data_IF_385953505867
#
_entry.id   IF_385953505867
#
_cell.length_a   1.000
_cell.length_b   1.000
_cell.length_c   1.000
_cell.angle_alpha   90.00
_cell.angle_beta   90.00
_cell.angle_gamma   90.00
#
_symmetry.space_group_name_H-M   'P 1'
#
loop_
_entity.id
_entity.type
_entity.pdbx_description
1 polymer ?
#
# COMPACT_ATOMS: atom_id res chain seq x y z
N UNK A 1 -28.60 14.44 28.80
CA UNK A 1 -28.57 15.50 27.72
C UNK A 1 -27.76 16.80 27.47
N UNK A 2 -26.56 17.02 27.37
CA UNK A 2 -25.66 18.17 27.63
C UNK A 2 -26.57 19.03 26.74
N UNK A 3 -27.23 20.36 26.88
CA UNK A 3 -27.66 21.57 26.26
C UNK A 3 -26.66 22.41 25.94
N UNK A 4 -26.56 23.35 24.80
CA UNK A 4 -25.90 24.58 24.30
C UNK A 4 -25.04 24.46 23.73
N UNK A 5 -24.59 22.65 22.73
CA UNK A 5 -23.45 23.14 21.76
C UNK A 5 -24.39 23.77 20.22
N UNK A 6 -23.56 24.37 19.50
CA UNK A 6 -23.55 24.57 18.00
C UNK A 6 -24.04 23.71 17.55
N UNK A 7 -24.97 24.30 16.50
CA UNK A 7 -25.98 23.43 15.58
C UNK A 7 -24.82 22.92 14.54
N UNK A 8 -25.37 21.62 14.07
CA UNK A 8 -24.03 20.65 13.58
C UNK A 8 -24.19 21.36 11.98
N UNK A 9 -22.93 21.75 11.01
CA UNK A 9 -22.92 21.78 9.55
C UNK A 9 -23.05 20.72 8.46
N UNK A 10 -24.03 20.96 7.76
CA UNK A 10 -23.73 20.02 6.67
C UNK A 10 -22.90 20.76 5.79
N UNK A 11 -21.72 19.62 5.20
CA UNK A 11 -21.25 20.45 3.62
C UNK A 11 -20.55 19.77 2.91
N UNK A 12 -20.95 20.12 1.71
CA UNK A 12 -20.73 19.01 0.50
C UNK A 12 -19.59 19.66 0.03
N UNK A 13 -19.00 18.62 -0.68
CA UNK A 13 -17.64 18.91 -1.00
C UNK A 13 -17.26 18.15 -2.74
N UNK A 14 -16.06 18.64 -3.53
CA UNK A 14 -16.13 17.86 -4.63
C UNK A 14 -15.83 16.12 -4.70
N UNK A 15 -14.94 16.15 -3.74
CA UNK A 15 -14.38 14.57 -4.13
C UNK A 15 -13.80 14.27 -2.77
N UNK A 16 -13.00 13.47 -2.69
CA UNK A 16 -12.54 12.94 -1.28
C UNK A 16 -11.19 13.89 -0.80
N UNK A 17 -10.44 14.51 -1.65
CA UNK A 17 -9.45 15.15 -1.39
C UNK A 17 -9.87 17.11 -1.17
N UNK A 18 -10.75 17.10 -1.52
CA UNK A 18 -11.39 18.45 -1.07
C UNK A 18 -12.38 18.24 0.10
N UNK A 19 -12.85 17.21 0.63
CA UNK A 19 -12.77 16.96 1.75
C UNK A 19 -11.68 16.05 2.82
N UNK A 20 -10.89 15.54 2.72
CA UNK A 20 -9.67 15.64 3.69
C UNK A 20 -9.06 17.03 4.00
N UNK A 21 -9.18 18.22 2.83
CA UNK A 21 -7.95 19.15 2.89
C UNK A 21 -9.45 20.16 3.78
N UNK A 22 -10.66 19.94 3.45
CA UNK A 22 -11.81 20.87 4.60
C UNK A 22 -11.66 20.38 6.04
N UNK A 23 -11.63 18.88 6.18
CA UNK A 23 -11.43 18.59 7.64
C UNK A 23 -10.58 19.20 8.49
N UNK A 24 -8.79 19.26 7.38
CA UNK A 24 -7.83 19.19 8.26
C UNK A 24 -7.98 20.20 8.61
N UNK A 25 -8.67 21.44 7.72
CA UNK A 25 -8.74 23.02 8.05
C UNK A 25 -9.49 23.20 8.95
N UNK A 26 -10.63 22.34 9.41
CA UNK A 26 -11.56 22.40 10.85
C UNK A 26 -10.76 21.80 12.16
N UNK A 27 -9.32 21.02 11.71
CA UNK A 27 -8.61 20.63 13.11
C UNK A 27 -7.92 21.82 13.10
N UNK A 28 -7.34 22.56 12.41
CA UNK A 28 -6.41 23.54 12.56
C UNK A 28 -7.43 24.37 12.94
N UNK A 29 -8.14 25.10 12.58
CA UNK A 29 -8.94 25.80 13.26
C UNK A 29 -9.45 25.80 14.91
N UNK A 30 -9.51 24.64 15.02
CA UNK A 30 -9.83 23.97 16.35
C UNK A 30 -8.96 24.58 17.43
N UNK A 31 -7.81 23.92 16.78
CA UNK A 31 -6.29 23.75 17.32
C UNK A 31 -6.08 25.43 17.71
N UNK A 32 -6.10 26.17 16.45
CA UNK A 32 -5.81 27.88 16.92
C UNK A 32 -7.20 28.40 18.35
N UNK A 33 -8.19 27.73 17.94
CA UNK A 33 -8.84 28.31 19.17
C UNK A 33 -8.66 27.36 20.22
N UNK A 34 -7.61 27.11 20.81
CA UNK A 34 -7.50 26.27 21.76
C UNK A 34 -7.94 24.82 22.16
N UNK A 35 -8.31 24.25 21.13
CA UNK A 35 -8.52 22.83 21.64
C UNK A 35 -7.77 21.91 20.89
N UNK A 36 -6.90 21.10 22.11
CA UNK A 36 -6.11 20.24 21.37
C UNK A 36 -6.33 19.52 20.41
N UNK A 37 -5.77 18.96 19.69
CA UNK A 37 -5.69 18.10 18.85
C UNK A 37 -6.33 16.42 19.69
N UNK A 38 -5.79 15.78 20.98
CA UNK A 38 -6.35 14.62 22.02
C UNK A 38 -8.01 14.87 21.90
N UNK A 39 -8.41 16.20 21.72
CA UNK A 39 -9.99 16.53 21.95
C UNK A 39 -10.66 16.59 20.75
N UNK A 40 -10.46 16.25 20.00
CA UNK A 40 -10.80 16.32 18.56
C UNK A 40 -11.01 14.96 17.74
N UNK A 41 -11.79 14.34 17.46
CA UNK A 41 -12.67 13.02 16.39
C UNK A 41 -13.14 13.26 15.55
N UNK A 42 -12.87 12.75 14.08
CA UNK A 42 -13.29 12.46 13.10
C UNK A 42 -13.97 10.98 13.13
N UNK A 43 -14.92 11.11 12.54
CA UNK A 43 -15.81 9.82 12.57
C UNK A 43 -16.31 9.57 11.14
N UNK A 44 -16.12 8.15 10.99
CA UNK A 44 -16.20 7.02 9.76
C UNK A 44 -17.39 6.51 10.25
N UNK A 45 -17.69 6.05 8.48
CA UNK A 45 -18.68 4.55 8.41
C UNK A 45 -17.65 3.89 8.00
N UNK A 46 -16.77 3.73 6.84
CA UNK A 46 -15.93 2.33 6.58
C UNK A 46 -14.50 2.81 6.84
N UNK A 47 -14.22 2.27 6.72
CA UNK A 47 -12.30 2.28 7.16
C UNK A 47 -11.66 2.83 5.83
N UNK A 48 -12.20 2.41 4.76
CA UNK A 48 -11.48 3.18 3.23
C UNK A 48 -11.77 4.68 3.25
N UNK A 49 -12.53 5.26 4.33
CA UNK A 49 -13.43 6.73 4.16
C UNK A 49 -12.04 7.68 4.72
N UNK A 50 -11.30 6.95 5.82
CA UNK A 50 -10.26 7.79 6.22
C UNK A 50 -8.59 7.61 5.21
N UNK A 51 -9.11 7.02 4.61
CA UNK A 51 -7.21 6.73 3.57
C UNK A 51 -6.76 7.97 3.13
N UNK A 52 -7.45 8.68 2.32
CA UNK A 52 -7.21 10.18 2.13
C UNK A 52 -6.80 11.20 2.93
N UNK A 53 -7.72 11.43 4.19
CA UNK A 53 -7.35 12.01 5.19
C UNK A 53 -5.97 11.71 6.28
N UNK A 54 -5.98 10.55 6.53
CA UNK A 54 -4.50 9.94 6.31
C UNK A 54 -3.38 10.63 6.09
N UNK A 55 -3.36 10.60 4.50
CA UNK A 55 -2.54 10.70 3.59
C UNK A 55 -2.06 12.19 3.89
N UNK A 56 -3.11 13.17 3.77
CA UNK A 56 -3.23 14.48 4.49
C UNK A 56 -3.05 15.09 5.79
N UNK A 57 -3.13 14.31 6.95
CA UNK A 57 -2.74 14.43 8.47
C UNK A 57 -1.30 14.21 7.89
N UNK A 58 -0.76 13.18 7.39
CA UNK A 58 0.83 12.71 7.43
C UNK A 58 1.20 13.65 7.25
N UNK A 59 0.92 14.47 5.64
CA UNK A 59 1.81 15.15 4.36
C UNK A 59 2.13 16.55 5.40
N UNK A 60 0.83 16.65 5.90
CA UNK A 60 1.05 18.39 7.11
C UNK A 60 1.62 17.85 8.62
N UNK A 61 2.20 16.84 8.85
CA UNK A 61 2.74 16.00 10.03
C UNK A 61 1.86 16.55 11.26
N UNK A 62 0.39 16.19 11.33
CA UNK A 62 -0.60 16.28 12.39
C UNK A 62 -0.33 14.90 12.94
N UNK A 63 -0.54 15.17 14.39
CA UNK A 63 -0.01 13.73 14.27
C UNK A 63 -1.85 13.11 15.19
N UNK A 64 -2.12 11.80 14.29
CA UNK A 64 -3.43 11.65 14.99
C UNK A 64 -3.27 9.82 15.42
N UNK A 65 -4.64 9.49 16.04
CA UNK A 65 -4.40 8.13 16.37
C UNK A 65 -6.04 7.46 15.52
N UNK A 66 -5.66 6.04 15.01
CA UNK A 66 -6.90 5.35 14.24
C UNK A 66 -7.45 4.69 15.06
N UNK A 67 -8.69 4.43 15.18
CA UNK A 67 -9.42 3.48 16.87
C UNK A 67 -10.15 2.51 15.52
N UNK A 68 -10.20 1.93 15.28
CA UNK A 68 -10.44 0.35 14.44
C UNK A 68 -10.41 0.90 12.79
N UNK A 69 -10.45 -0.14 12.02
CA UNK A 69 -9.89 -0.55 10.72
C UNK A 69 -8.49 -0.62 10.59
N UNK A 70 -7.77 -0.98 9.47
CA UNK A 70 -6.19 -0.70 9.35
C UNK A 70 -5.85 0.97 9.05
N UNK A 71 -4.39 1.07 9.56
CA UNK A 71 -4.26 2.42 9.23
C UNK A 71 -4.16 2.63 7.57
N UNK A 72 -3.35 3.67 6.80
CA UNK A 72 -3.25 3.31 4.87
C UNK A 72 -2.22 2.52 5.27
N UNK A 73 -1.35 2.54 5.91
CA UNK A 73 0.07 1.99 5.82
C UNK A 73 0.13 0.81 6.08
N UNK A 74 -1.08 -0.07 6.97
CA UNK A 74 -1.34 -1.38 7.79
C UNK A 74 -2.39 -1.89 6.57
N UNK A 75 -2.92 -1.58 5.05
CA UNK A 75 -3.97 -1.81 4.29
C UNK A 75 -2.74 -2.95 3.26
N UNK A 76 -3.35 -4.19 2.77
CA UNK A 76 -2.88 -5.50 2.76
C UNK A 76 -1.99 -4.78 1.42
N UNK A 77 -2.92 -4.21 0.23
CA UNK A 77 -2.42 -3.66 -1.11
C UNK A 77 -0.81 -2.67 -0.82
N UNK A 78 -1.07 -1.65 0.48
CA UNK A 78 -0.16 -0.64 0.50
C UNK A 78 1.47 -1.42 0.93
N UNK A 79 1.25 -2.65 1.94
CA UNK A 79 2.24 -3.33 2.41
C UNK A 79 2.79 -4.25 1.18
N UNK A 80 1.83 -4.89 0.51
CA UNK A 80 2.46 -5.91 -0.79
C UNK A 80 3.46 -4.69 -1.84
N UNK A 81 2.52 -3.34 -2.27
CA UNK A 81 3.40 -2.20 -3.19
C UNK A 81 4.54 -1.81 -2.47
N UNK A 82 4.67 -1.85 -0.89
CA UNK A 82 5.94 -1.79 -0.18
C UNK A 82 7.02 -2.63 -0.40
N UNK A 83 6.26 -3.73 -0.47
CA UNK A 83 6.94 -5.28 0.05
C UNK A 83 7.93 -5.33 -1.47
N UNK A 84 7.84 -5.08 -2.64
CA UNK A 84 8.05 -4.88 -3.71
C UNK A 84 9.10 -3.69 -4.16
N UNK A 85 9.36 -2.52 -3.49
CA UNK A 85 10.19 -2.02 -3.26
C UNK A 85 10.98 -2.48 -2.23
N UNK A 86 11.00 -3.07 -1.25
CA UNK A 86 11.93 -3.11 0.15
C UNK A 86 12.46 -4.70 -0.76
N UNK A 87 12.02 -5.32 -1.58
CA UNK A 87 12.78 -6.25 -2.02
C UNK A 87 13.82 -5.93 -2.96
N UNK A 88 13.58 -4.91 -3.68
CA UNK A 88 14.31 -4.49 -4.88
C UNK A 88 15.43 -3.52 -3.98
N UNK A 89 15.51 -2.43 -2.85
CA UNK A 89 16.27 -2.40 -1.74
C UNK A 89 17.11 -3.33 -1.46
N UNK A 90 16.52 -4.25 -0.58
CA UNK A 90 17.24 -5.15 0.11
C UNK A 90 16.72 -6.76 -0.68
N UNK A 91 17.60 -7.31 -1.79
CA UNK A 91 17.19 -8.23 -2.51
C UNK A 91 17.15 -9.71 -1.36
N UNK A 92 17.95 -9.32 -0.08
CA UNK A 92 17.79 -10.53 0.83
C UNK A 92 16.86 -10.61 2.49
N UNK A 93 15.73 -9.43 1.11
CA UNK A 93 14.40 -9.66 2.59
C UNK A 93 13.97 -10.59 2.16
N UNK A 94 13.95 -11.70 2.35
CA UNK A 94 12.79 -13.10 1.99
C UNK A 94 11.52 -12.43 3.03
N UNK A 95 11.18 -12.39 3.49
CA UNK A 95 9.69 -11.59 3.60
C UNK A 95 8.99 -10.96 3.23
N UNK A 96 9.68 -9.97 2.41
CA UNK A 96 8.87 -9.12 1.29
C UNK A 96 9.28 -10.08 -0.11
N UNK A 97 10.34 -10.67 -0.14
CA UNK A 97 10.25 -11.71 -1.94
C UNK A 97 8.97 -12.88 -1.41
N UNK A 98 8.73 -13.50 -0.17
CA UNK A 98 7.72 -14.25 -0.21
C UNK A 98 6.24 -13.48 -0.45
N UNK A 99 6.42 -12.42 0.12
CA UNK A 99 5.07 -11.29 0.32
C UNK A 99 4.39 -11.13 -1.65
N UNK A 100 5.76 -10.92 -2.15
CA UNK A 100 5.54 -10.19 -3.19
C UNK A 100 5.17 -11.28 -4.57
N UNK A 101 5.91 -12.59 -4.31
CA UNK A 101 6.39 -13.52 -5.12
C UNK A 101 4.58 -14.47 -5.16
N UNK A 102 3.93 -14.38 -4.11
CA UNK A 102 2.37 -14.74 -3.99
C UNK A 102 1.26 -13.98 -4.35
N UNK A 103 1.71 -12.55 -5.30
CA UNK A 103 0.92 -11.62 -5.79
C UNK A 103 0.86 -12.52 -7.18
N UNK A 104 1.36 -13.30 -7.78
CA UNK A 104 1.79 -13.85 -8.68
C UNK A 104 0.50 -15.08 -8.96
N UNK A 105 -0.11 -15.44 -10.14
CA UNK A 105 -0.70 -16.25 -10.14
C UNK A 105 0.12 -17.64 -10.29
N UNK A 106 -0.29 -19.07 -9.62
CA UNK A 106 -0.01 -19.48 -9.21
C UNK A 106 1.48 -20.01 -8.08
N UNK A 107 1.32 -19.02 -7.68
CA UNK A 107 2.39 -18.78 -6.86
C UNK A 107 2.40 -19.03 -5.65
N UNK A 108 1.66 -20.34 -5.14
CA UNK A 108 1.44 -20.44 -3.55
C UNK A 108 2.67 -20.84 -2.99
N UNK A 109 2.47 -21.05 -1.52
CA UNK A 109 3.54 -21.20 -0.47
C UNK A 109 5.14 -22.08 -0.74
N UNK A 110 4.50 -23.12 -1.12
CA UNK A 110 5.16 -23.78 -1.60
C UNK A 110 6.30 -23.40 -3.16
N UNK A 111 5.63 -22.92 -3.72
CA UNK A 111 6.29 -22.52 -5.46
C UNK A 111 7.23 -20.97 -4.81
N UNK A 112 6.94 -20.33 -3.93
CA UNK A 112 7.56 -19.27 -3.26
C UNK A 112 8.74 -19.48 -2.82
N UNK A 113 8.48 -21.09 -1.62
CA UNK A 113 9.63 -20.85 -0.81
C UNK A 113 10.63 -21.33 -1.96
N UNK A 114 10.50 -22.07 -2.83
CA UNK A 114 11.39 -22.97 -3.94
C UNK A 114 12.32 -21.58 -4.81
N UNK A 115 11.10 -20.67 -4.81
CA UNK A 115 11.91 -19.39 -5.83
C UNK A 115 13.08 -18.92 -4.91
N UNK A 116 12.44 -18.49 -3.92
CA UNK A 116 12.95 -17.59 -2.52
C UNK A 116 14.75 -18.59 -2.63
N UNK A 117 14.78 -19.93 -2.51
CA UNK A 117 15.93 -20.58 -2.19
C UNK A 117 16.80 -20.49 -2.99
N UNK A 118 16.19 -20.26 -4.67
CA UNK A 118 16.78 -20.71 -6.08
C UNK A 118 17.76 -18.98 -5.96
N UNK A 119 16.85 -17.96 -5.75
CA UNK A 119 17.26 -17.26 -5.90
C UNK A 119 18.26 -16.63 -4.61
N UNK A 120 18.43 -16.96 -3.32
CA UNK A 120 19.51 -17.06 -2.61
C UNK A 120 20.69 -18.15 -3.09
N UNK A 121 20.22 -19.27 -3.60
CA UNK A 121 21.49 -20.08 -3.98
C UNK A 121 22.49 -19.45 -4.89
N UNK A 122 21.19 -18.28 -5.85
CA UNK A 122 22.24 -17.78 -6.91
C UNK A 122 22.96 -16.32 -6.61
N UNK A 123 23.00 -16.20 -5.38
CA UNK A 123 23.23 -15.27 -4.87
C UNK A 123 22.75 -13.53 -4.84
N UNK A 124 21.79 -14.28 -4.66
CA UNK A 124 20.23 -12.98 -4.45
C UNK A 124 20.68 -11.97 -6.25
N UNK A 125 21.13 -12.57 -7.12
CA UNK A 125 21.15 -11.50 -8.44
C UNK A 125 19.74 -11.66 -9.08
N UNK A 126 19.47 -10.45 -9.28
CA UNK A 126 18.38 -10.18 -10.23
C UNK A 126 18.10 -11.44 -11.52
N UNK A 127 19.38 -11.19 -12.81
CA UNK A 127 19.18 -12.01 -13.61
C UNK A 127 18.47 -13.45 -13.37
N UNK A 128 19.29 -14.35 -12.03
CA UNK A 128 18.66 -15.31 -12.23
C UNK A 128 17.15 -15.81 -11.66
N UNK A 129 16.51 -14.50 -11.22
CA UNK A 129 15.10 -14.44 -11.28
C UNK A 129 14.22 -14.82 -12.46
N UNK A 130 14.95 -14.09 -13.58
CA UNK A 130 14.36 -14.13 -14.78
C UNK A 130 15.09 -15.78 -15.34
N UNK A 131 15.66 -16.68 -15.11
CA UNK A 131 15.95 -17.66 -15.33
C UNK A 131 15.23 -18.99 -14.79
N UNK A 132 14.30 -18.30 -13.65
CA UNK A 132 14.00 -19.73 -12.43
C UNK A 132 12.53 -19.98 -13.42
N UNK A 133 12.46 -21.36 -13.10
CA UNK A 133 11.48 -21.66 -13.60
C UNK A 133 10.14 -22.08 -12.78
N UNK A 134 8.95 -21.85 -13.20
CA UNK A 134 7.59 -20.80 -12.31
C UNK A 134 6.40 -22.03 -12.90
N UNK A 135 5.54 -22.49 -12.44
CA UNK A 135 4.34 -22.94 -12.34
C UNK A 135 3.74 -22.03 -13.71
N UNK A 136 2.60 -22.95 -14.46
CA UNK A 136 2.16 -22.64 -15.96
C UNK A 136 1.38 -21.05 -15.65
N UNK A 137 0.69 -21.15 -14.90
CA UNK A 137 -0.27 -20.71 -14.35
C UNK A 137 0.60 -18.74 -14.15
N UNK A 138 1.64 -18.84 -13.97
CA UNK A 138 2.90 -17.75 -13.91
C UNK A 138 3.53 -17.34 -15.00
N UNK A 139 3.53 -18.25 -15.83
CA UNK A 139 4.55 -18.03 -17.50
C UNK A 139 4.35 -16.99 -17.83
N UNK A 140 2.78 -16.60 -17.96
CA UNK A 140 2.48 -14.88 -18.61
C UNK A 140 3.36 -13.85 -17.97
N UNK A 141 2.82 -13.57 -16.45
CA UNK A 141 3.09 -12.61 -15.94
C UNK A 141 5.00 -12.73 -15.54
N UNK A 142 5.61 -13.64 -15.58
CA UNK A 142 6.61 -13.85 -15.03
C UNK A 142 8.15 -12.90 -15.59
N UNK A 143 7.94 -12.96 -16.84
CA UNK A 143 9.15 -11.94 -17.84
C UNK A 143 9.05 -10.44 -17.18
N UNK A 144 7.43 -9.67 -17.01
CA UNK A 144 7.36 -8.63 -16.93
C UNK A 144 7.62 -8.01 -15.57
N UNK A 145 7.85 -9.42 -14.36
CA UNK A 145 7.90 -9.33 -13.12
C UNK A 145 9.27 -9.17 -12.74
N UNK A 146 10.44 -10.17 -13.55
CA UNK A 146 11.60 -10.31 -13.13
C UNK A 146 11.91 -9.17 -13.99
N UNK A 147 11.38 -8.76 -15.31
CA UNK A 147 12.34 -7.52 -15.63
C UNK A 147 12.08 -5.71 -14.71
N UNK A 148 10.69 -5.57 -13.85
CA UNK A 148 10.67 -5.23 -12.98
C UNK A 148 11.53 -5.10 -12.04
N UNK A 149 11.74 -6.08 -11.28
CA UNK A 149 12.95 -6.12 -10.22
C UNK A 149 14.22 -6.23 -10.53
N UNK A 150 14.71 -6.40 -11.39
CA UNK A 150 16.07 -6.37 -12.33
C UNK A 150 16.10 -5.10 -12.69
N UNK A 151 15.16 -4.01 -12.65
CA UNK A 151 15.48 -2.30 -13.21
C UNK A 151 15.28 -1.91 -12.07
N UNK A 152 14.51 -2.11 -10.86
CA UNK A 152 14.54 -1.58 -9.58
C UNK A 152 15.39 -1.77 -8.94
N UNK A 153 15.73 -2.95 -8.52
CA UNK A 153 17.41 -3.23 -8.05
C UNK A 153 18.66 -2.96 -8.81
N UNK A 154 18.47 -2.30 -9.52
CA UNK A 154 20.27 -2.19 -10.46
C UNK A 154 20.81 -0.64 -9.38
N UNK A 155 21.96 -1.34 -9.27
CA UNK A 155 22.90 0.30 -8.97
C UNK A 155 22.71 1.78 -8.66
N UNK A 156 22.33 1.89 -10.58
CA UNK A 156 22.14 2.63 -11.27
C UNK A 156 20.52 3.54 -11.07
N UNK A 157 19.43 2.66 -10.57
CA UNK A 157 17.95 3.24 -10.60
C UNK A 157 17.92 4.39 -9.80
N UNK A 158 17.40 5.25 -10.42
CA UNK A 158 17.03 6.33 -9.63
C UNK A 158 15.84 6.04 -9.27
N UNK A 159 15.23 6.80 -7.46
CA UNK A 159 13.88 6.87 -7.23
C UNK A 159 13.10 7.29 -7.35
N UNK A 160 13.20 8.28 -8.84
CA UNK A 160 12.20 9.04 -9.21
C UNK A 160 11.66 8.25 -10.57
N UNK A 161 10.10 7.52 -10.17
CA UNK A 161 9.16 7.12 -11.05
C UNK A 161 9.48 5.37 -10.25
N UNK A 162 9.87 5.22 -9.63
CA UNK A 162 9.66 3.67 -9.49
C UNK A 162 8.60 3.57 -8.95
N UNK A 163 7.78 3.94 -7.93
CA UNK A 163 6.57 3.95 -7.21
C UNK A 163 5.90 3.80 -8.33
N UNK A 164 5.59 4.69 -9.40
CA UNK A 164 4.77 4.78 -10.92
C UNK A 164 4.47 3.21 -11.71
N UNK A 165 6.21 2.75 -11.61
CA UNK A 165 6.36 1.31 -12.17
C UNK A 165 5.68 0.10 -11.19
N UNK A 166 5.99 0.39 -10.22
CA UNK A 166 5.50 -0.63 -9.62
C UNK A 166 3.95 -0.74 -9.22
N UNK A 167 3.56 0.58 -9.30
CA UNK A 167 1.98 0.89 -8.99
C UNK A 167 1.49 0.27 -10.48
N UNK A 168 2.35 0.48 -11.39
CA UNK A 168 1.52 0.26 -12.94
C UNK A 168 1.67 -1.46 -13.19
N UNK A 169 2.63 -2.16 -12.73
CA UNK A 169 2.40 -3.36 -12.37
C UNK A 169 1.87 -4.19 -11.31
N UNK A 170 1.53 -4.01 -10.25
CA UNK A 170 0.81 -4.04 -9.21
C UNK A 170 -0.81 -3.90 -9.54
N UNK A 171 -1.56 -3.06 -10.00
CA UNK A 171 -2.76 -2.53 -10.29
C UNK A 171 -3.51 -3.33 -10.96
N UNK A 172 -3.01 -4.69 -12.38
CA UNK A 172 -3.63 -5.95 -12.83
C UNK A 172 -3.32 -6.73 -11.64
N UNK A 173 -2.97 -7.23 -10.87
CA UNK A 173 -3.03 -7.94 -9.88
C UNK A 173 -3.64 -7.66 -8.52
N UNK A 174 -3.74 -6.51 -8.26
CA UNK A 174 -4.65 -6.46 -7.42
C UNK A 174 -6.40 -6.21 -7.79
N UNK A 175 -6.36 -6.17 -9.23
CA UNK A 175 -8.13 -6.01 -9.64
C UNK A 175 -8.32 -7.72 -9.79
N UNK A 176 -7.18 -8.48 -10.12
CA UNK A 176 -7.40 -10.14 -9.75
C UNK A 176 -7.44 -10.83 -8.48
N UNK A 177 -6.99 -9.87 -7.41
CA UNK A 177 -6.68 -10.57 -6.15
C UNK A 177 -8.15 -10.23 -5.58
N UNK A 178 -8.86 -9.19 -5.95
CA UNK A 178 -10.09 -8.64 -6.16
C UNK A 178 -11.27 -9.18 -6.05
N UNK A 179 -11.25 -9.43 -7.19
CA UNK A 179 -12.53 -9.84 -8.32
C UNK A 179 -12.36 -12.00 -7.13
N UNK A 180 -11.41 -12.29 -7.43
CA UNK A 180 -11.09 -13.60 -6.64
C UNK A 180 -11.47 -13.65 -5.14
N UNK A 181 -11.73 -12.46 -4.71
CA UNK A 181 -11.88 -12.21 -3.02
C UNK A 181 -13.21 -12.00 -3.11
N UNK A 182 -14.05 -11.37 -3.80
CA UNK A 182 -15.76 -11.36 -3.93
C UNK A 182 -16.38 -12.65 -4.31
N UNK A 183 -15.66 -13.51 -5.33
CA UNK A 183 -16.47 -14.22 -5.68
C UNK A 183 -16.28 -15.90 -4.93
N UNK A 184 -16.01 -15.50 -3.48
CA UNK A 184 -15.73 -16.27 -2.67
C UNK A 184 -16.57 -16.00 -1.37
N UNK A 185 -17.00 -14.74 -1.38
CA UNK A 185 -18.10 -14.44 -0.63
C UNK A 185 -19.87 -14.52 -1.20
#
# INVERSE_FOLDING_TARGET
>A
TRGGGAKPRYVTVQDDQAQAAYVVERVLDCRERGVELRRQAVLFRNADHSDVLELELMRRNIPYVKYGGLKFLEAAHVKDLLAVLRWADNPRNRIAAFRVLQLLPGMGPANTQRACEAFEAAGHRWSALAAHAVPPATREHWPAFAALMAGLGAESASWEGQVTRVRAWYEPQLERLYESAQARR
#
